data_IF_078431767262
#
_entry.id   IF_078431767262
#
_cell.length_a   1.000
_cell.length_b   1.000
_cell.length_c   1.000
_cell.angle_alpha   90.00
_cell.angle_beta   90.00
_cell.angle_gamma   90.00
#
_symmetry.space_group_name_H-M   'P 1'
#
loop_
_entity.id
_entity.type
_entity.pdbx_description
1 polymer ?
#
# COMPACT_ATOMS: atom_id res chain seq x y z
N UNK A 1 11.66 24.85 -8.25
CA UNK A 1 11.52 23.50 -7.26
C UNK A 1 10.00 22.74 -7.07
N UNK A 2 10.55 21.25 -7.44
CA UNK A 2 8.92 20.89 -6.91
C UNK A 2 8.65 20.63 -5.17
N UNK A 3 7.39 21.10 -4.73
CA UNK A 3 7.04 21.41 -3.38
C UNK A 3 7.70 20.27 -2.64
N UNK A 4 8.34 19.69 -1.55
CA UNK A 4 8.69 18.54 -0.82
C UNK A 4 7.26 18.37 -0.15
N UNK A 5 6.75 17.16 -0.43
CA UNK A 5 5.49 16.54 0.01
C UNK A 5 5.88 15.23 1.02
N UNK A 6 7.02 15.02 1.54
CA UNK A 6 7.53 14.26 2.13
C UNK A 6 7.87 14.76 3.60
N UNK A 7 6.81 14.36 4.80
CA UNK A 7 6.89 14.95 6.10
C UNK A 7 8.46 14.14 6.82
N UNK A 8 8.73 13.07 6.30
CA UNK A 8 9.91 12.87 7.15
C UNK A 8 11.48 13.64 6.75
N UNK A 9 11.06 14.34 5.46
CA UNK A 9 12.58 15.10 5.04
C UNK A 9 12.36 16.36 5.44
N UNK A 10 10.89 17.11 6.01
CA UNK A 10 10.58 18.07 6.68
C UNK A 10 10.96 18.93 7.73
N UNK A 11 11.66 19.91 7.93
CA UNK A 11 12.10 20.46 9.23
C UNK A 11 10.49 20.99 10.12
N UNK A 12 10.30 21.18 10.89
CA UNK A 12 8.56 20.86 11.93
C UNK A 12 8.36 22.13 11.57
N UNK A 13 9.30 23.11 11.49
CA UNK A 13 8.78 24.59 10.63
C UNK A 13 7.97 24.39 9.25
N UNK A 14 8.50 23.88 8.03
CA UNK A 14 8.32 23.62 7.28
C UNK A 14 6.62 23.04 7.13
N UNK A 15 6.58 21.75 8.07
CA UNK A 15 5.42 21.64 8.68
C UNK A 15 4.34 22.29 8.75
N UNK A 16 4.84 23.12 9.29
CA UNK A 16 3.79 24.16 10.35
C UNK A 16 3.12 24.93 9.17
N UNK A 17 4.83 25.21 8.29
CA UNK A 17 3.69 26.30 7.10
C UNK A 17 3.30 25.43 6.09
N UNK A 18 3.39 24.45 6.04
CA UNK A 18 2.17 23.33 4.92
C UNK A 18 1.24 23.49 5.92
N UNK A 19 0.80 23.41 6.81
CA UNK A 19 -0.30 23.06 7.85
C UNK A 19 -1.50 24.24 7.45
N UNK A 20 -1.01 25.34 6.99
CA UNK A 20 -2.04 26.76 7.06
C UNK A 20 -2.46 26.10 5.60
N UNK A 21 -2.59 25.58 4.83
CA UNK A 21 -3.21 25.05 3.73
C UNK A 21 -3.91 23.90 4.07
N UNK A 22 -4.12 23.30 5.21
CA UNK A 22 -5.37 22.90 6.12
C UNK A 22 -5.01 20.94 4.70
N UNK A 23 -3.75 20.55 4.58
CA UNK A 23 -3.40 19.60 3.75
C UNK A 23 -4.14 18.38 4.32
N UNK A 24 -4.15 16.99 3.81
CA UNK A 24 -4.55 15.79 4.26
C UNK A 24 -3.26 14.82 4.28
N UNK A 25 -2.92 14.02 5.30
CA UNK A 25 -2.09 13.05 5.73
C UNK A 25 -2.32 11.95 4.93
N UNK A 26 -1.05 11.69 4.18
CA UNK A 26 -1.25 10.25 3.19
C UNK A 26 -0.05 9.47 3.91
N UNK A 27 -0.88 8.12 4.78
CA UNK A 27 -0.39 7.67 5.57
C UNK A 27 0.16 5.74 4.70
N UNK A 28 1.70 5.55 3.77
CA UNK A 28 1.87 5.22 3.77
C UNK A 28 2.09 3.64 4.54
N UNK A 29 1.22 2.75 3.95
CA UNK A 29 1.11 1.32 5.03
C UNK A 29 1.71 0.27 4.38
N UNK A 30 2.64 -0.62 4.65
CA UNK A 30 3.30 -1.61 4.17
C UNK A 30 3.63 -2.51 4.60
N UNK A 31 4.25 -3.70 4.75
CA UNK A 31 4.37 -4.76 5.28
C UNK A 31 5.96 -4.97 5.37
N UNK A 32 6.30 -5.68 6.21
CA UNK A 32 7.71 -6.47 5.81
C UNK A 32 8.06 -7.57 5.77
N UNK A 33 7.73 -8.09 4.54
CA UNK A 33 7.79 -9.37 4.30
C UNK A 33 8.11 -10.08 2.76
N UNK A 34 8.18 -11.65 3.25
CA UNK A 34 9.06 -12.32 1.77
C UNK A 34 8.18 -11.75 0.35
N UNK A 35 8.65 -11.62 -0.71
CA UNK A 35 7.83 -11.44 -2.03
C UNK A 35 8.73 -12.09 -2.85
N UNK A 36 9.35 -13.14 -2.68
CA UNK A 36 9.82 -13.99 -3.59
C UNK A 36 11.32 -13.56 -3.47
N UNK A 37 12.61 -14.02 -4.33
CA UNK A 37 13.76 -14.32 -4.41
C UNK A 37 14.45 -12.97 -4.86
N UNK A 38 13.40 -12.48 -5.66
CA UNK A 38 13.73 -11.20 -6.82
C UNK A 38 13.09 -9.69 -6.12
N UNK A 39 12.49 -9.42 -4.90
CA UNK A 39 11.96 -8.33 -4.51
C UNK A 39 12.20 -8.12 -2.87
N UNK A 40 12.94 -6.55 -2.47
CA UNK A 40 13.21 -6.57 -1.37
C UNK A 40 11.76 -6.92 -0.30
N UNK A 41 12.04 -7.38 1.39
CA UNK A 41 11.11 -7.64 2.37
C UNK A 41 10.47 -6.32 2.25
N UNK A 42 10.64 -4.82 1.86
CA UNK A 42 9.92 -3.78 1.89
C UNK A 42 9.26 -3.10 0.65
N UNK A 43 9.00 -4.42 -0.37
CA UNK A 43 8.24 -3.87 -1.78
C UNK A 43 7.19 -3.56 -0.94
N UNK A 44 6.15 -3.45 -0.34
CA UNK A 44 4.78 -3.07 0.01
C UNK A 44 4.89 -1.68 0.31
N UNK A 45 5.68 -1.51 1.36
CA UNK A 45 6.19 -0.34 1.70
C UNK A 45 6.89 0.81 0.80
N UNK A 46 7.71 0.43 0.12
CA UNK A 46 8.34 1.17 -1.25
C UNK A 46 7.30 1.66 -2.41
N UNK A 47 6.05 0.68 -2.46
CA UNK A 47 4.99 0.51 -3.41
C UNK A 47 4.10 1.72 -2.87
N UNK A 48 4.02 1.39 -1.36
CA UNK A 48 2.77 2.56 -0.50
C UNK A 48 3.20 4.29 -0.66
N UNK A 49 4.89 3.95 -0.46
CA UNK A 49 5.14 5.47 -0.42
C UNK A 49 4.75 6.03 -1.64
N UNK A 50 5.07 5.30 -3.17
CA UNK A 50 5.31 6.16 -4.65
C UNK A 50 3.66 6.12 -5.19
N UNK A 51 2.64 5.30 -4.47
CA UNK A 51 1.22 5.56 -4.52
C UNK A 51 1.55 6.60 -4.33
N UNK A 52 1.37 7.37 -2.27
CA UNK A 52 1.26 8.19 -1.72
C UNK A 52 1.99 9.74 -2.87
N UNK A 53 2.82 9.47 -3.31
CA UNK A 53 3.88 10.91 -4.18
C UNK A 53 2.88 11.01 -5.37
N UNK A 54 2.30 10.07 -6.15
CA UNK A 54 1.41 10.19 -7.17
C UNK A 54 -0.09 10.54 -6.60
N UNK A 55 -0.80 9.86 -5.28
CA UNK A 55 -1.77 10.33 -5.50
C UNK A 55 -2.07 12.53 -4.76
N UNK A 56 -1.10 12.64 -4.18
CA UNK A 56 -0.15 14.18 -3.27
C UNK A 56 -0.19 14.75 -5.00
N UNK A 57 0.51 14.40 -6.32
CA UNK A 57 0.34 14.95 -7.38
C UNK A 57 -1.09 15.57 -7.71
N UNK A 58 -1.63 14.54 -7.77
CA UNK A 58 -3.17 14.23 -8.49
C UNK A 58 -3.80 15.21 -7.39
N UNK A 59 -4.01 14.87 -6.13
CA UNK A 59 -4.95 16.06 -5.23
C UNK A 59 -4.69 17.14 -5.38
N UNK A 60 -3.28 17.59 -5.77
CA UNK A 60 -2.46 18.82 -5.98
C UNK A 60 -3.35 19.56 -7.58
N UNK A 61 -3.69 18.74 -8.45
CA UNK A 61 -3.94 19.21 -9.62
C UNK A 61 -5.38 18.87 -9.26
N UNK A 62 -6.15 18.75 -8.90
CA UNK A 62 -7.70 19.08 -7.58
C UNK A 62 -7.90 20.50 -6.77
N UNK A 63 -6.80 21.05 -6.83
CA UNK A 63 -6.97 21.64 -5.52
C UNK A 63 -7.13 21.76 -4.20
N UNK A 64 -6.42 20.62 -4.28
CA UNK A 64 -6.08 19.42 -2.72
C UNK A 64 -4.78 19.33 -2.26
N UNK A 65 -4.39 19.90 -1.23
CA UNK A 65 -3.04 19.64 -0.61
C UNK A 65 -3.06 18.36 -0.14
N UNK A 66 -1.88 17.85 0.17
CA UNK A 66 -1.82 17.18 0.98
C UNK A 66 0.01 16.64 1.14
N UNK A 67 0.66 15.91 2.43
CA UNK A 67 1.70 15.73 2.72
C UNK A 67 1.67 13.90 3.13
N UNK A 68 2.89 13.67 2.89
CA UNK A 68 3.19 12.15 3.46
C UNK A 68 3.80 11.82 4.33
N UNK A 69 2.77 11.26 5.40
CA UNK A 69 3.56 10.86 6.22
C UNK A 69 4.60 9.95 6.24
N UNK A 70 5.52 9.23 8.06
CA UNK A 70 6.66 8.61 7.39
C UNK A 70 5.66 7.17 7.93
N UNK A 71 5.82 6.45 6.80
CA UNK A 71 5.67 4.72 6.23
C UNK A 71 5.32 4.11 7.57
N UNK A 72 4.35 3.48 7.69
CA UNK A 72 3.87 1.83 8.70
C UNK A 72 4.40 1.16 8.07
N UNK A 73 5.68 0.15 8.36
CA UNK A 73 6.53 -0.72 7.96
C UNK A 73 5.96 -2.19 8.54
N UNK A 74 5.86 -2.49 9.28
CA UNK A 74 5.36 -3.43 9.77
C UNK A 74 3.94 -3.53 10.74
N UNK A 75 3.19 -4.82 9.56
CA UNK A 75 1.94 -4.69 9.89
C UNK A 75 1.43 -6.47 9.93
N UNK A 76 0.19 -6.79 9.58
CA UNK A 76 -0.10 -8.32 10.22
C UNK A 76 0.32 -8.54 8.37
N UNK A 77 1.41 -10.20 8.69
CA UNK A 77 1.76 -10.93 7.22
C UNK A 77 2.15 -12.20 7.53
N UNK A 78 0.77 -12.95 8.18
CA UNK A 78 0.62 -14.12 8.75
C UNK A 78 1.13 -15.11 7.38
N UNK A 79 0.28 -14.97 6.35
CA UNK A 79 1.06 -15.73 5.54
C UNK A 79 2.40 -16.30 5.03
N UNK A 80 3.25 -14.90 4.82
CA UNK A 80 4.82 -15.17 5.21
C UNK A 80 5.18 -15.61 6.05
N UNK A 81 4.85 -15.38 7.37
CA UNK A 81 5.17 -15.51 8.50
C UNK A 81 6.52 -16.15 8.75
N UNK A 82 6.53 -18.13 8.03
CA UNK A 82 7.23 -18.70 7.77
C UNK A 82 8.99 -17.90 7.15
N UNK A 83 8.86 -16.74 6.30
CA UNK A 83 9.67 -16.87 5.89
C UNK A 83 11.07 -15.28 6.73
N UNK A 84 12.25 -16.04 6.68
CA UNK A 84 13.02 -14.82 6.98
C UNK A 84 13.62 -13.34 6.34
N UNK A 85 12.73 -12.91 7.53
CA UNK A 85 13.00 -11.40 7.23
C UNK A 85 11.76 -10.72 7.29
N UNK A 86 10.49 -11.72 6.86
CA UNK A 86 9.01 -11.36 7.60
C UNK A 86 8.65 -11.03 9.15
N UNK A 87 8.08 -9.91 8.99
CA UNK A 87 8.08 -9.64 11.04
C UNK A 87 6.47 -9.25 10.84
N UNK A 88 5.46 -10.11 11.28
CA UNK A 88 4.32 -10.55 11.49
C UNK A 88 3.81 -9.69 12.62
N UNK A 89 3.04 -8.55 13.13
CA UNK A 89 2.43 -7.98 14.43
C UNK A 89 1.50 -8.67 14.44
N UNK A 90 0.70 -8.65 15.98
CA UNK A 90 -0.48 -9.02 15.98
C UNK A 90 -1.71 -8.26 15.97
N UNK A 91 -2.55 -8.56 15.33
CA UNK A 91 -4.02 -7.84 14.07
C UNK A 91 -4.12 -6.34 15.59
N UNK A 92 -4.53 -6.69 16.78
CA UNK A 92 -4.60 -5.64 17.56
C UNK A 92 -3.29 -4.45 18.20
N UNK A 93 -1.94 -5.13 17.96
CA UNK A 93 -1.27 -3.98 17.63
C UNK A 93 -1.06 -3.11 16.67
N UNK A 94 -1.21 -3.80 15.21
CA UNK A 94 -1.60 -2.43 14.21
C UNK A 94 -2.57 -2.09 14.36
N UNK A 95 -3.66 -2.38 14.70
CA UNK A 95 -4.83 -1.50 14.80
C UNK A 95 -4.46 -0.27 16.12
N UNK A 96 -3.76 -0.66 17.36
CA UNK A 96 -3.57 0.68 18.19
C UNK A 96 -2.83 1.61 17.62
N UNK A 97 -1.86 0.89 16.95
CA UNK A 97 -0.96 1.71 16.15
C UNK A 97 -1.37 3.00 15.24
N UNK A 98 -2.01 2.32 14.36
CA UNK A 98 -2.99 2.89 12.79
C UNK A 98 -3.68 3.99 13.52
N UNK A 99 -4.70 3.34 14.60
CA UNK A 99 -5.50 4.49 15.63
C UNK A 99 -4.98 5.31 16.06
N UNK A 100 -4.00 5.42 16.56
CA UNK A 100 -3.13 6.10 17.66
C UNK A 100 -2.46 7.37 16.53
N UNK A 101 -1.78 6.68 15.28
CA UNK A 101 -1.11 7.43 14.57
C UNK A 101 -1.95 8.11 13.82
N UNK A 102 -3.30 7.88 13.47
CA UNK A 102 -4.25 8.23 12.55
C UNK A 102 -5.28 9.29 13.80
N UNK A 103 -5.46 9.05 14.67
CA UNK A 103 -5.50 10.29 16.10
C UNK A 103 -4.49 11.70 16.40
N UNK A 104 -3.57 11.58 16.33
CA UNK A 104 -2.47 12.11 16.31
C UNK A 104 -2.57 13.29 15.52
N UNK A 105 -2.80 12.53 13.97
CA UNK A 105 -2.33 13.50 12.85
C UNK A 105 -3.78 14.26 11.96
N UNK A 106 -5.03 13.90 12.89
CA UNK A 106 -6.26 14.28 12.56
C UNK A 106 -6.27 15.83 13.49
N UNK A 107 -5.24 15.44 14.42
CA UNK A 107 -4.97 16.84 15.20
C UNK A 107 -5.06 18.31 14.46
N UNK A 108 -4.01 17.79 13.45
CA UNK A 108 -3.61 18.89 13.09
C UNK A 108 -3.68 19.35 11.49
N UNK A 109 -4.22 17.68 10.59
CA UNK A 109 -4.55 17.81 9.23
C UNK A 109 -6.02 17.97 9.03
N UNK A 110 -6.52 18.36 7.48
CA UNK A 110 -7.74 18.45 7.78
C UNK A 110 -8.45 16.79 7.83
N UNK A 111 -7.48 15.59 7.12
CA UNK A 111 -8.10 14.02 6.79
C UNK A 111 -6.88 13.43 6.73
N UNK A 112 -6.90 12.41 7.30
CA UNK A 112 -5.98 10.83 7.12
C UNK A 112 -6.53 9.75 6.04
N UNK A 113 -5.53 9.83 5.21
CA UNK A 113 -5.83 8.81 4.21
C UNK A 113 -4.97 7.31 4.35
N UNK A 114 -5.04 6.13 4.80
CA UNK A 114 -4.28 5.32 4.90
C UNK A 114 -3.92 4.72 3.21
N UNK A 115 -2.79 4.35 2.57
CA UNK A 115 -2.65 4.01 1.68
C UNK A 115 -1.61 2.81 1.39
N UNK A 116 -2.20 1.87 1.55
CA UNK A 116 -1.93 0.49 1.38
C UNK A 116 -2.13 -0.39 0.25
N UNK A 117 -0.96 -1.19 -0.81
CA UNK A 117 -1.28 -2.08 -1.32
C UNK A 117 -1.71 -3.57 -1.04
N UNK A 118 -0.86 -3.57 0.12
CA UNK A 118 -0.79 -5.51 0.59
C UNK A 118 -2.68 -5.61 0.38
N UNK A 119 -2.96 -6.67 0.37
CA UNK A 119 -4.68 -7.20 -0.10
C UNK A 119 -4.09 -8.31 1.12
N UNK A 120 -3.83 -9.19 2.25
CA UNK A 120 -3.33 -9.80 2.75
C UNK A 120 -4.89 -9.59 3.73
N UNK A 121 -5.98 -10.81 3.67
CA UNK A 121 -7.23 -10.37 4.47
C UNK A 121 -7.19 -10.21 5.88
N UNK A 122 -6.52 -10.66 6.95
CA UNK A 122 -5.99 -10.26 8.13
C UNK A 122 -4.84 -8.87 8.09
N UNK A 123 -4.65 -8.21 7.13
CA UNK A 123 -3.74 -7.01 7.44
C UNK A 123 -5.15 -5.65 7.14
N UNK A 124 -6.05 -6.32 6.11
CA UNK A 124 -7.36 -4.89 5.68
C UNK A 124 -7.86 -4.62 6.36
N UNK A 125 -8.30 -5.94 7.18
CA UNK A 125 -9.34 -5.73 8.72
C UNK A 125 -8.74 -5.52 9.23
N UNK A 126 -7.48 -5.14 10.02
CA UNK A 126 -6.47 -4.58 11.37
C UNK A 126 -6.84 -3.09 10.89
N UNK A 127 -6.51 -2.88 9.18
CA UNK A 127 -6.84 -1.15 9.08
C UNK A 127 -8.26 -0.89 8.96
N UNK A 128 -8.74 -1.51 8.86
CA UNK A 128 -10.55 -0.95 8.47
C UNK A 128 -11.01 -0.68 10.27
N UNK A 129 -10.48 -1.87 11.17
CA UNK A 129 -10.61 -1.79 12.22
C UNK A 129 -10.21 -0.40 12.76
N UNK A 130 -8.87 -0.08 12.79
CA UNK A 130 -8.14 1.11 13.32
C UNK A 130 -8.81 2.06 12.64
N UNK A 131 -9.57 2.37 11.66
CA UNK A 131 -9.95 3.30 10.68
C UNK A 131 -11.39 3.70 11.67
N UNK A 132 -12.10 2.83 11.68
CA UNK A 132 -12.86 2.55 12.71
C UNK A 132 -13.24 3.42 13.97
N UNK A 133 -11.91 2.99 14.31
CA UNK A 133 -11.79 3.11 16.05
C UNK A 133 -11.38 4.65 15.91
N UNK A 134 -10.30 5.18 15.07
CA UNK A 134 -9.96 6.76 14.89
C UNK A 134 -10.90 7.27 15.04
N UNK A 135 -12.19 7.01 13.78
CA UNK A 135 -13.52 7.81 13.29
C UNK A 135 -14.10 8.23 15.33
N UNK A 136 -14.43 6.37 15.40
CA UNK A 136 -15.09 6.81 17.15
C UNK A 136 -14.05 7.78 17.79
N UNK A 137 -13.04 8.06 17.93
CA UNK A 137 -12.21 9.43 18.37
C UNK A 137 -12.17 10.48 18.15
N UNK A 138 -13.24 10.46 17.12
CA UNK A 138 -13.36 11.85 16.35
C UNK A 138 -12.01 12.40 15.19
N UNK A 139 -11.48 11.63 14.55
CA UNK A 139 -10.22 11.59 13.79
C UNK A 139 -11.42 11.30 12.38
N UNK A 140 -11.03 11.89 11.23
CA UNK A 140 -11.06 12.21 9.92
C UNK A 140 -10.22 11.18 9.08
N UNK A 141 -11.10 9.45 9.21
CA UNK A 141 -9.82 8.72 8.04
C UNK A 141 -10.61 8.31 7.18
N UNK A 142 -9.90 8.14 5.78
CA UNK A 142 -10.40 7.69 4.95
C UNK A 142 -9.26 6.20 4.74
N UNK A 143 -9.66 4.86 4.56
CA UNK A 143 -9.23 3.65 3.72
C UNK A 143 -9.91 3.75 2.55
N UNK A 144 -8.94 3.06 1.65
CA UNK A 144 -9.78 2.72 0.22
C UNK A 144 -9.33 0.95 0.05
N UNK A 145 -10.46 0.24 -0.34
CA UNK A 145 -10.85 -1.36 -0.22
C UNK A 145 -10.64 -1.25 -2.00
N UNK A 146 -9.45 -1.66 -2.37
CA UNK A 146 -9.12 -2.01 -3.54
C UNK A 146 -10.04 -3.15 -4.26
N UNK A 147 -10.08 -4.09 -3.24
CA UNK A 147 -11.07 -5.48 -3.62
C UNK A 147 -12.64 -5.03 -3.68
N UNK A 148 -13.22 -3.92 -3.86
CA UNK A 148 -14.13 -3.29 -3.96
C UNK A 148 -14.80 -3.29 -5.36
N UNK A 149 -15.93 -3.90 -6.24
CA UNK A 149 -15.75 -4.14 -7.25
C UNK A 149 -15.74 -2.90 -7.84
N UNK A 150 -16.09 -1.67 -7.51
CA UNK A 150 -15.64 -0.35 -8.66
C UNK A 150 -14.79 -0.08 -9.10
N UNK A 151 -13.76 -0.75 -7.99
CA UNK A 151 -12.26 -0.73 -8.23
C UNK A 151 -11.21 -1.71 -8.33
N UNK A 152 -11.76 -2.70 -8.29
CA UNK A 152 -11.51 -4.18 -8.69
C UNK A 152 -11.39 -4.21 -10.08
N UNK A 153 -12.57 -3.39 -10.70
CA UNK A 153 -12.33 -4.18 -12.07
C UNK A 153 -11.31 -3.22 -13.19
N UNK A 154 -11.01 -2.36 -12.32
CA UNK A 154 -9.57 -1.20 -13.12
C UNK A 154 -8.69 -1.61 -12.72
N UNK A 155 -7.88 -2.49 -11.78
CA UNK A 155 -6.41 -3.23 -11.40
C UNK A 155 -6.25 -4.57 -12.26
N UNK A 156 -7.21 -5.11 -13.31
CA UNK A 156 -6.58 -6.08 -13.97
C UNK A 156 -6.36 -7.32 -13.67
N UNK A 157 -6.16 -8.41 -14.46
CA UNK A 157 -6.48 -9.54 -13.90
C UNK A 157 -5.15 -10.37 -13.18
N UNK A 158 -4.37 -10.03 -13.19
CA UNK A 158 -3.19 -10.17 -11.61
C UNK A 158 -3.48 -10.14 -10.59
N UNK A 159 -3.88 -8.76 -10.29
CA UNK A 159 -4.32 -8.43 -9.21
C UNK A 159 -5.29 -9.01 -8.41
N UNK A 160 -6.54 -9.33 -9.39
CA UNK A 160 -7.60 -10.06 -9.32
C UNK A 160 -7.54 -11.43 -9.09
N UNK A 161 -6.49 -11.90 -9.93
CA UNK A 161 -6.21 -13.67 -9.12
C UNK A 161 -5.39 -13.66 -7.94
N UNK A 162 -4.83 -12.33 -7.43
CA UNK A 162 -4.19 -12.96 -6.06
C UNK A 162 -2.89 -13.05 -6.18
N UNK A 163 -2.14 -12.37 -7.21
CA UNK A 163 -0.79 -11.96 -7.00
C UNK A 163 -0.36 -11.74 -6.19
N UNK A 164 1.10 -12.38 -5.85
CA UNK A 164 1.76 -12.09 -4.67
C UNK A 164 3.35 -12.20 -5.06
N UNK A 165 4.36 -11.18 -5.06
CA UNK A 165 5.72 -10.56 -6.12
C UNK A 165 5.29 -11.28 -7.26
N UNK A 166 4.32 -11.39 -8.01
CA UNK A 166 4.23 -11.98 -9.32
C UNK A 166 4.26 -10.13 -10.22
N UNK A 167 3.19 -10.75 -11.52
CA UNK A 167 3.31 -9.91 -12.34
C UNK A 167 3.40 -8.29 -11.82
N UNK A 168 2.03 -7.95 -11.12
CA UNK A 168 1.48 -7.05 -10.78
C UNK A 168 2.66 -6.03 -9.70
N UNK A 169 3.05 -6.46 -8.96
CA UNK A 169 3.59 -6.00 -7.67
C UNK A 169 5.45 -5.79 -8.31
N UNK A 170 5.94 -6.95 -8.78
CA UNK A 170 7.32 -6.68 -9.69
C UNK A 170 6.88 -5.37 -10.54
N UNK A 171 6.07 -5.26 -12.09
CA UNK A 171 6.09 -4.10 -12.35
C UNK A 171 5.55 -3.11 -11.82
N UNK A 172 5.27 -3.11 -10.74
CA UNK A 172 5.51 -1.91 -9.93
C UNK A 172 6.71 -1.44 -9.46
N UNK A 173 7.41 -2.22 -8.48
CA UNK A 173 8.44 -2.34 -8.08
C UNK A 173 9.81 -2.00 -9.63
N UNK A 174 9.68 -2.28 -10.32
CA UNK A 174 10.46 -2.02 -11.48
C UNK A 174 10.24 -0.50 -12.35
N UNK A 175 9.11 -0.31 -11.81
CA UNK A 175 8.67 1.24 -12.39
C UNK A 175 9.11 2.04 -11.05
N UNK A 176 9.19 2.12 -9.64
CA UNK A 176 9.20 3.07 -9.09
C UNK A 176 11.26 2.69 -8.24
N UNK A 177 11.34 0.82 -8.64
CA UNK A 177 12.56 0.96 -8.08
C UNK A 177 13.23 0.14 -8.08
N UNK A 178 13.56 0.04 -9.47
CA UNK A 178 14.20 -0.90 -10.49
C UNK A 178 15.53 -1.41 -9.95
N UNK A 179 16.10 -0.98 -9.02
CA UNK A 179 17.31 -0.95 -8.58
C UNK A 179 17.67 -1.51 -7.87
N UNK A 180 16.64 -2.09 -6.49
CA UNK A 180 16.25 -3.17 -5.71
C UNK A 180 15.37 -4.28 -6.23
N UNK A 181 15.34 -4.33 -7.70
CA UNK A 181 14.74 -5.69 -8.04
C UNK A 181 15.86 -6.39 -8.31
N UNK A 182 15.74 -7.93 -7.99
CA UNK A 182 17.01 -8.60 -8.66
C UNK A 182 16.82 -9.37 -9.98
N UNK A 183 17.08 -8.74 -11.00
CA UNK A 183 16.72 -9.23 -12.47
C UNK A 183 17.10 -10.29 -12.30
N UNK A 184 18.06 -10.43 -12.20
CA UNK A 184 18.89 -12.29 -12.26
C UNK A 184 17.88 -13.09 -11.84
N UNK A 185 17.83 -13.03 -10.59
CA UNK A 185 16.62 -14.02 -10.14
C UNK A 185 15.12 -14.07 -10.67
N UNK A 186 14.69 -12.88 -10.95
CA UNK A 186 13.18 -12.40 -11.45
C UNK A 186 13.17 -13.26 -12.92
N UNK A 187 13.87 -13.12 -13.36
CA UNK A 187 13.96 -13.80 -15.05
C UNK A 187 14.34 -15.24 -14.96
N UNK A 188 14.84 -15.90 -14.06
CA UNK A 188 14.77 -17.71 -13.58
C UNK A 188 13.45 -17.91 -13.07
N UNK A 189 12.46 -17.62 -13.12
CA UNK A 189 11.68 -18.05 -11.85
C UNK A 189 10.25 -18.27 -12.63
N UNK A 190 9.90 -19.55 -12.33
CA UNK A 190 8.73 -20.14 -13.41
C UNK A 190 7.65 -19.39 -12.78
N UNK A 191 6.55 -19.25 -13.62
CA UNK A 191 5.41 -18.82 -13.25
C UNK A 191 4.34 -19.75 -12.24
N UNK A 192 3.93 -19.32 -11.77
CA UNK A 192 2.81 -19.84 -10.52
C UNK A 192 1.31 -19.69 -10.79
N UNK A 193 0.66 -20.61 -9.89
CA UNK A 193 -0.43 -20.60 -9.50
C UNK A 193 -0.71 -19.40 -9.01
N UNK A 194 -2.27 -18.78 -8.75
CA UNK A 194 -2.18 -17.46 -8.10
C UNK A 194 -2.57 -17.99 -6.87
N UNK A 195 -2.22 -17.16 -5.67
CA UNK A 195 -2.67 -17.63 -4.19
C UNK A 195 -3.72 -17.51 -4.30
N UNK A 196 -4.78 -16.61 -4.61
CA UNK A 196 -7.00 -16.92 -4.33
C UNK A 196 -7.47 -18.00 -3.85
N UNK A 197 -6.96 -18.86 -5.35
CA UNK A 197 -7.32 -20.41 -5.08
C UNK A 197 -6.90 -21.10 -4.09
N UNK A 198 -6.03 -20.78 -3.49
CA UNK A 198 -5.40 -22.01 -2.60
C UNK A 198 -5.74 -21.27 -1.08
N UNK A 199 -6.44 -19.82 -1.00
CA UNK A 199 -6.77 -19.36 0.22
C UNK A 199 -7.92 -19.88 0.51
N UNK A 200 -8.43 -19.84 -1.06
CA UNK A 200 -10.01 -20.46 -0.68
C UNK A 200 -10.28 -21.80 -0.36
N UNK A 201 -9.47 -22.46 -0.91
CA UNK A 201 -9.09 -24.16 -0.18
C UNK A 201 -8.85 -24.71 0.91
N UNK A 202 -8.15 -23.02 1.54
CA UNK A 202 -8.61 -23.20 3.39
C UNK A 202 -6.65 -23.49 3.80
N UNK A 203 -5.69 -22.72 3.02
CA UNK A 203 -4.34 -22.62 2.71
C UNK A 203 -4.29 -21.63 3.78
N UNK A 204 -3.10 -21.45 4.62
CA UNK A 204 -3.16 -20.63 5.99
C UNK A 204 -1.57 -20.68 6.00
N UNK A 205 -0.45 -20.11 4.74
CA UNK A 205 0.68 -20.36 4.67
C UNK A 205 1.08 -20.21 3.22
N UNK A 206 1.89 -19.13 2.96
CA UNK A 206 2.63 -19.51 1.35
C UNK A 206 2.97 -20.58 1.11
N UNK A 207 3.94 -21.46 1.98
CA UNK A 207 3.84 -22.88 1.97
C UNK A 207 2.74 -23.96 1.87
N UNK A 208 1.87 -23.81 2.40
CA UNK A 208 0.51 -24.91 2.19
C UNK A 208 -0.05 -24.39 0.82
N UNK A 209 -0.04 -22.92 -0.10
CA UNK A 209 -0.39 -22.28 -0.84
C UNK A 209 0.66 -23.24 -2.04
N UNK A 210 1.34 -23.83 -1.56
CA UNK A 210 2.58 -24.28 -2.93
C UNK A 210 3.39 -22.69 -3.60
N UNK A 211 3.58 -22.01 -2.65
CA UNK A 211 4.52 -21.14 -2.56
C UNK A 211 5.94 -21.25 -1.88
N UNK A 212 6.57 -22.01 -2.25
CA UNK A 212 8.08 -22.44 -1.18
C UNK A 212 9.19 -21.26 -1.37
N UNK A 213 8.78 -20.46 -2.52
CA UNK A 213 9.57 -19.30 -3.01
C UNK A 213 8.82 -17.50 -2.03
N UNK A 214 7.81 -17.52 -1.55
CA UNK A 214 7.07 -16.79 -1.32
C UNK A 214 6.83 -15.67 -2.43
N UNK A 215 6.21 -16.43 -3.72
CA UNK A 215 5.51 -15.88 -4.68
C UNK A 215 4.51 -16.33 -5.49
N UNK A 216 3.52 -15.61 -5.83
CA UNK A 216 2.32 -16.35 -6.86
C UNK A 216 2.30 -15.45 -8.07
N UNK A 217 1.70 -16.19 -8.95
CA UNK A 217 1.73 -15.35 -10.45
C UNK A 217 2.98 -15.35 -11.08
N UNK A 218 3.33 -14.39 -12.11
CA UNK A 218 4.77 -14.35 -13.32
C UNK A 218 5.56 -13.41 -13.06
N UNK A 219 6.23 -13.57 -12.60
CA UNK A 219 7.48 -12.17 -12.09
C UNK A 219 8.25 -11.73 -13.44
N UNK A 220 8.24 -12.98 -14.37
CA UNK A 220 8.71 -12.54 -16.10
C UNK A 220 8.21 -12.34 -16.73
N UNK A 221 7.03 -11.83 -16.70
CA UNK A 221 5.63 -10.96 -17.36
C UNK A 221 5.53 -9.78 -16.53
N UNK A 222 6.49 -9.12 -15.74
CA UNK A 222 6.49 -7.88 -15.17
C UNK A 222 7.24 -7.06 -16.17
N UNK A 223 6.48 -6.05 -16.16
CA UNK A 223 7.61 -4.86 -17.15
C UNK A 223 7.53 -2.95 -16.23
N UNK A 224 8.27 -2.63 -16.56
CA UNK A 224 8.24 -0.86 -15.93
C UNK A 224 7.17 -0.28 -16.53
N UNK A 225 6.73 -0.28 -18.00
CA UNK A 225 5.34 0.47 -18.32
C UNK A 225 4.99 -0.43 -17.83
N UNK A 226 3.79 -1.54 -17.44
CA UNK A 226 2.70 -1.49 -17.15
C UNK A 226 2.94 -1.20 -15.48
N UNK A 227 3.71 -1.25 -14.83
CA UNK A 227 4.16 -0.59 -13.47
C UNK A 227 3.77 0.71 -13.28
N UNK A 228 3.76 1.67 -14.65
CA UNK A 228 3.67 3.00 -14.86
C UNK A 228 1.84 3.06 -14.92
N UNK A 229 1.69 2.22 -15.40
CA UNK A 229 0.10 2.18 -15.84
C UNK A 229 -0.73 1.66 -14.46
N UNK A 230 -0.08 0.37 -13.90
CA UNK A 230 -0.95 0.48 -12.45
C UNK A 230 -0.74 1.28 -11.63
N UNK A 231 0.71 2.01 -11.22
CA UNK A 231 0.35 3.47 -10.48
C UNK A 231 -0.24 4.49 -10.84
N UNK A 232 -0.61 4.51 -11.87
CA UNK A 232 -1.37 5.79 -12.57
C UNK A 232 -2.83 5.22 -12.23
N UNK A 233 -3.41 4.08 -12.07
CA UNK A 233 -4.95 3.51 -11.87
C UNK A 233 -5.18 3.96 -10.43
N UNK A 234 -4.15 2.92 -10.16
CA UNK A 234 -3.97 3.19 -8.52
C UNK A 234 -3.89 4.53 -7.32
N UNK A 235 -3.19 5.49 -8.19
CA UNK A 235 -3.27 6.85 -7.44
C UNK A 235 -4.69 7.52 -8.10
N UNK A 236 -4.81 7.05 -9.44
CA UNK A 236 -6.38 7.86 -9.50
C UNK A 236 -7.73 7.18 -8.43
N UNK A 237 -7.90 5.84 -7.75
CA UNK A 237 -8.37 5.39 -6.90
C UNK A 237 -8.46 5.98 -5.99
N UNK A 238 -7.26 5.83 -5.40
CA UNK A 238 -7.09 6.54 -4.02
C UNK A 238 -7.31 8.04 -4.21
N UNK A 239 -7.10 9.39 -5.55
CA UNK A 239 -7.72 10.72 -5.32
C UNK A 239 -9.16 10.77 -5.20
N UNK A 240 -9.78 9.52 -6.11
CA UNK A 240 -11.14 9.86 -6.20
C UNK A 240 -11.90 9.28 -4.64
N UNK A 241 -11.66 8.25 -4.15
CA UNK A 241 -11.69 7.63 -2.79
C UNK A 241 -11.65 8.91 -1.82
N UNK A 242 -10.08 9.26 -1.68
CA UNK A 242 -9.96 10.65 -0.83
C UNK A 242 -11.35 12.36 -1.30
N UNK A 243 -11.44 12.42 -2.28
CA UNK A 243 -12.46 13.56 -2.87
C UNK A 243 -13.67 13.32 -2.33
N UNK A 244 -14.01 11.87 -2.56
CA UNK A 244 -15.08 11.69 -2.21
C UNK A 244 -15.57 11.96 -0.46
N UNK A 245 -14.62 11.23 -0.09
CA UNK A 245 -14.77 11.00 1.77
C UNK A 245 -14.35 12.17 2.16
N UNK A 246 -13.70 13.14 1.33
CA UNK A 246 -14.07 14.58 1.75
C UNK A 246 -15.61 15.51 1.41
N UNK A 247 -16.32 14.81 0.60
CA UNK A 247 -17.35 15.42 0.22
C UNK A 247 -17.31 16.53 -0.59
N UNK A 248 -15.84 16.35 -1.80
CA UNK A 248 -15.28 17.48 -2.60
C UNK A 248 -16.26 16.39 -3.82
N UNK A 249 -16.81 16.80 -5.49
CA UNK A 249 -17.23 16.12 -6.44
C UNK A 249 -16.08 15.97 -7.26
N UNK A 250 -15.80 14.55 -7.73
CA UNK A 250 -14.38 13.98 -8.27
C UNK A 250 -14.99 14.89 -9.94
#
# INVERSE_FOLDING_TARGET
MAENVLMPEMSWTEVEHALKDRPIALVPVGNTAAHGPHLPVAADTVIAIEMARRTALKLKQRGQHALIAPPITFCVSELGAEFPGTVSLPADTVVALLRDVSVALATKFRAVAVVNVNQEAANLEAIKRAAEEAKKAGAGVCFTEFAKKRWNDRLGSAFNAGDHGGSFETSLMLACARAQVREKERISLPPMDPLGPALKKGAKTFAEAGGEDAYFGDPTAASAEEGETHFEVLADILTLSILEYLGSKA
#
